data_IF_620095049337
#
_entry.id   IF_620095049337
#
_cell.length_a   1.000
_cell.length_b   1.000
_cell.length_c   1.000
_cell.angle_alpha   90.00
_cell.angle_beta   90.00
_cell.angle_gamma   90.00
#
_symmetry.space_group_name_H-M   'P 1'
#
loop_
_entity.id
_entity.type
_entity.pdbx_description
1 polymer ?
#
# COMPACT_ATOMS: atom_id res chain seq x y z
N UNK A 1 -9.86 9.12 -1.68
CA UNK A 1 -9.56 9.65 -3.19
C UNK A 1 -10.45 9.99 -4.05
N UNK A 2 -11.97 8.79 -4.29
CA UNK A 2 -12.65 9.32 -4.96
C UNK A 2 -13.63 10.63 -4.18
N UNK A 3 -13.58 11.43 -3.44
CA UNK A 3 -14.61 11.97 -2.30
C UNK A 3 -13.97 13.50 -3.06
N UNK A 4 -12.23 14.03 -3.49
CA UNK A 4 -11.73 14.79 -3.78
C UNK A 4 -12.37 14.92 -6.00
N UNK A 5 -13.06 14.36 -6.57
CA UNK A 5 -13.62 14.19 -7.28
C UNK A 5 -14.43 15.64 -8.06
N UNK A 6 -14.80 16.39 -6.97
CA UNK A 6 -15.30 17.50 -8.22
C UNK A 6 -14.15 18.77 -8.15
N UNK A 7 -12.85 18.21 -7.87
CA UNK A 7 -11.91 19.06 -8.05
C UNK A 7 -10.45 17.93 -8.85
N UNK A 8 -11.01 17.07 -9.96
CA UNK A 8 -10.13 16.02 -10.77
C UNK A 8 -9.25 17.04 -11.52
N UNK A 9 -8.56 17.78 -10.72
CA UNK A 9 -6.98 18.40 -11.37
C UNK A 9 -6.02 17.94 -10.75
N UNK A 10 -4.57 18.57 -12.68
CA UNK A 10 -3.82 17.80 -12.42
C UNK A 10 -2.85 18.89 -11.32
N UNK A 11 -3.17 20.07 -10.69
CA UNK A 11 -2.54 21.07 -9.72
C UNK A 11 -3.33 20.35 -8.63
N UNK A 12 -3.51 19.67 -8.08
CA UNK A 12 -4.36 18.96 -6.32
C UNK A 12 -3.12 19.32 -5.48
N UNK A 13 -3.16 19.12 -4.19
CA UNK A 13 -2.18 19.81 -3.80
C UNK A 13 -1.48 18.20 -3.31
N UNK A 14 -0.14 18.40 -2.90
CA UNK A 14 0.56 17.06 -2.79
C UNK A 14 0.08 16.40 -1.34
N UNK A 15 -0.01 15.08 -0.79
CA UNK A 15 -0.04 15.01 0.29
C UNK A 15 -0.24 13.49 0.16
N UNK A 16 -0.14 12.74 1.60
CA UNK A 16 -0.19 11.17 1.81
C UNK A 16 -1.61 10.90 2.27
N UNK A 17 -2.47 10.41 1.33
CA UNK A 17 -3.90 10.52 1.39
C UNK A 17 -4.45 9.01 2.29
N UNK A 18 -3.04 8.35 2.08
CA UNK A 18 -3.43 6.64 2.26
C UNK A 18 -1.89 6.17 2.71
N UNK A 19 -1.52 5.80 4.02
CA UNK A 19 -0.26 4.85 4.50
C UNK A 19 -0.80 3.55 4.50
N UNK A 20 0.25 2.30 3.71
CA UNK A 20 -0.26 1.11 4.11
C UNK A 20 1.09 0.69 4.75
N UNK A 21 0.32 0.15 6.20
CA UNK A 21 1.52 -0.49 6.84
C UNK A 21 1.50 -2.21 7.06
N UNK A 22 3.10 -2.45 6.13
CA UNK A 22 2.85 -4.23 6.17
C UNK A 22 3.86 -5.17 7.29
N UNK A 23 3.79 -5.54 8.06
CA UNK A 23 4.63 -6.44 8.86
C UNK A 23 6.01 -6.55 8.05
N UNK A 24 5.97 -7.17 6.50
CA UNK A 24 6.88 -7.70 5.78
C UNK A 24 7.50 -7.00 4.73
N UNK A 25 8.45 -7.05 4.27
CA UNK A 25 8.87 -6.08 2.88
C UNK A 25 8.19 -6.82 1.34
N UNK A 26 8.01 -8.28 1.82
CA UNK A 26 7.33 -9.52 0.75
C UNK A 26 5.96 -8.82 0.44
N UNK A 27 5.44 -8.62 1.35
CA UNK A 27 3.77 -8.24 1.29
C UNK A 27 3.73 -6.70 0.69
N UNK A 28 4.90 -6.16 1.20
CA UNK A 28 4.96 -4.80 0.50
C UNK A 28 5.08 -4.61 -0.96
N UNK A 29 5.80 -6.03 -1.68
CA UNK A 29 5.49 -6.35 -3.07
C UNK A 29 4.73 -6.47 -3.75
N UNK A 30 3.85 -7.28 -3.36
CA UNK A 30 2.80 -7.78 -3.71
C UNK A 30 1.63 -6.86 -4.20
N UNK A 31 1.58 -5.60 -3.14
CA UNK A 31 0.95 -4.98 -2.94
C UNK A 31 1.22 -3.71 -4.34
N UNK A 32 2.43 -3.77 -4.36
CA UNK A 32 2.89 -2.88 -5.55
C UNK A 32 2.77 -3.50 -7.01
N UNK A 33 2.49 -4.70 -7.17
CA UNK A 33 1.95 -5.60 -8.05
C UNK A 33 0.07 -4.95 -8.77
N UNK A 34 -0.59 -4.92 -7.64
CA UNK A 34 -1.87 -4.92 -7.34
C UNK A 34 -2.14 -3.43 -7.98
N UNK A 35 -1.40 -2.34 -7.25
CA UNK A 35 -1.35 -0.93 -7.49
C UNK A 35 -0.90 -0.61 -8.73
N UNK A 36 0.06 -1.54 -9.22
CA UNK A 36 0.51 -1.19 -10.83
C UNK A 36 -0.69 -1.00 -11.42
N UNK A 37 -1.43 -2.14 -11.25
CA UNK A 37 -2.39 -3.16 -12.34
C UNK A 37 -3.89 -2.48 -12.43
N UNK A 38 -4.25 -1.94 -11.00
CA UNK A 38 -5.27 -1.33 -10.59
C UNK A 38 -5.19 0.73 -10.56
N UNK A 39 -4.01 0.93 -10.94
CA UNK A 39 -3.86 2.36 -10.63
C UNK A 39 -2.61 3.12 -11.78
N UNK A 40 -2.11 2.10 -12.67
CA UNK A 40 -0.85 2.51 -13.55
C UNK A 40 -1.54 1.71 -14.86
N UNK A 41 -1.93 0.95 -14.92
CA UNK A 41 -2.19 0.01 -16.10
C UNK A 41 -2.44 0.53 -17.42
N UNK A 42 -1.80 0.60 -18.60
CA UNK A 42 -2.57 0.47 -20.24
C UNK A 42 -2.62 -0.40 -20.79
N UNK A 43 -3.53 -0.61 -21.28
CA UNK A 43 -3.79 -1.72 -22.19
C UNK A 43 -3.82 -1.33 -23.63
N UNK A 44 -3.79 -2.14 -25.16
CA UNK A 44 -3.64 -2.05 -26.33
C UNK A 44 -4.92 -1.76 -26.46
N UNK A 45 -6.26 -2.03 -25.77
CA UNK A 45 -7.38 -1.58 -26.32
C UNK A 45 -8.19 -0.32 -25.44
N UNK A 46 -7.10 0.54 -25.21
CA UNK A 46 -7.56 1.72 -24.25
C UNK A 46 -8.33 1.50 -22.85
N UNK A 47 -8.04 -0.04 -22.40
CA UNK A 47 -9.20 -0.04 -21.46
C UNK A 47 -8.37 -0.04 -19.92
N UNK A 48 -7.27 -0.22 -20.07
CA UNK A 48 -6.39 0.15 -19.00
C UNK A 48 -6.65 1.62 -17.88
N UNK A 49 -6.18 1.41 -16.03
CA UNK A 49 -6.40 2.40 -15.54
C UNK A 49 -5.93 3.88 -16.00
N UNK A 50 -4.93 4.16 -16.20
CA UNK A 50 -4.38 5.02 -17.05
C UNK A 50 -4.93 5.62 -18.29
N UNK A 51 -5.64 4.73 -19.14
CA UNK A 51 -6.32 4.99 -20.41
C UNK A 51 -7.73 5.45 -19.93
N UNK A 52 -8.50 5.09 -18.95
CA UNK A 52 -9.93 5.60 -18.17
C UNK A 52 -9.48 7.29 -17.62
N UNK A 53 -8.51 7.38 -16.56
CA UNK A 53 -8.09 8.30 -16.19
C UNK A 53 -7.63 9.77 -17.56
N UNK A 54 -7.14 9.33 -18.27
CA UNK A 54 -6.92 10.26 -19.26
C UNK A 54 -7.96 10.46 -20.19
N UNK A 55 -9.05 9.43 -20.64
CA UNK A 55 -9.94 9.99 -21.16
C UNK A 55 -11.15 10.55 -20.31
N UNK A 56 -11.56 10.35 -18.32
CA UNK A 56 -12.66 10.63 -18.01
C UNK A 56 -12.31 11.44 -17.11
N UNK A 57 -10.97 11.43 -16.72
CA UNK A 57 -10.48 12.41 -15.83
C UNK A 57 -9.41 13.50 -15.63
N UNK A 58 -9.18 13.95 -17.30
CA UNK A 58 -8.26 14.75 -17.62
C UNK A 58 -6.79 14.26 -16.94
N UNK A 59 -6.48 13.47 -17.61
CA UNK A 59 -5.37 12.60 -16.99
C UNK A 59 -5.18 12.31 -15.46
N UNK A 60 -6.04 12.24 -14.64
CA UNK A 60 -5.38 12.85 -13.07
C UNK A 60 -4.60 11.33 -13.12
N UNK A 61 -3.76 11.93 -12.10
CA UNK A 61 -3.06 10.49 -11.62
C UNK A 61 -3.30 10.31 -9.95
N UNK A 62 -3.38 8.76 -9.43
CA UNK A 62 -3.14 8.50 -8.56
C UNK A 62 -1.78 7.83 -8.02
N UNK A 63 -0.31 9.36 -7.25
CA UNK A 63 0.47 8.47 -7.55
C UNK A 63 0.60 7.82 -6.24
N UNK A 64 2.19 6.84 -6.11
CA UNK A 64 2.03 5.88 -5.33
C UNK A 64 2.79 5.22 -5.36
N UNK A 65 3.95 4.47 -3.81
CA UNK A 65 5.27 3.94 -4.07
C UNK A 65 5.72 3.59 -2.95
N UNK A 66 6.24 3.00 -3.10
CA UNK A 66 6.69 1.74 -1.54
C UNK A 66 8.11 2.87 -1.09
N UNK A 67 7.94 2.86 -0.05
CA UNK A 67 8.97 3.46 0.69
C UNK A 67 9.69 2.29 2.16
N UNK A 68 10.76 1.83 1.73
CA UNK A 68 11.11 0.49 2.70
C UNK A 68 12.98 0.37 2.28
N UNK A 69 13.26 -0.16 3.06
CA UNK A 69 14.65 -0.31 2.95
C UNK A 69 15.24 -0.64 1.79
N UNK A 70 14.52 -2.17 1.34
CA UNK A 70 14.71 -2.03 -0.17
C UNK A 70 14.00 -0.99 -1.36
N UNK A 71 13.65 0.23 -1.49
CA UNK A 71 13.51 1.22 -1.96
C UNK A 71 14.68 2.17 -2.49
N UNK A 72 14.97 2.48 -4.16
CA UNK A 72 16.27 2.74 -4.16
C UNK A 72 16.69 4.24 -3.99
N UNK A 73 17.79 4.19 -3.97
CA UNK A 73 18.28 5.43 -3.83
C UNK A 73 17.98 6.51 -2.55
N UNK A 74 19.09 6.00 -0.98
CA UNK A 74 18.92 6.78 0.10
C UNK A 74 20.19 8.20 -0.18
N UNK A 75 20.01 9.12 0.89
CA UNK A 75 21.25 10.42 0.98
C UNK A 75 20.60 11.66 0.10
N UNK A 76 21.41 12.35 0.53
CA UNK A 76 21.40 14.21 -0.16
C UNK A 76 21.01 13.79 -1.13
N UNK A 77 20.22 14.57 -2.34
CA UNK A 77 20.31 14.86 -3.77
C UNK A 77 21.65 15.22 -4.40
N UNK A 78 22.48 15.89 -3.83
CA UNK A 78 23.94 15.54 -4.72
C UNK A 78 24.84 14.38 -5.06
N UNK A 79 24.86 13.85 -3.63
CA UNK A 79 25.68 12.28 -3.50
C UNK A 79 24.75 10.89 -4.00
N UNK A 80 23.69 11.34 -4.17
CA UNK A 80 22.83 10.61 -5.20
C UNK A 80 22.35 10.32 -6.64
N UNK A 81 22.69 11.46 -7.33
CA UNK A 81 22.64 11.64 -9.13
C UNK A 81 23.19 10.36 -9.71
N UNK A 82 24.48 9.95 -9.18
CA UNK A 82 24.51 9.13 -9.86
C UNK A 82 24.23 7.88 -10.04
N UNK A 83 23.96 7.38 -8.23
CA UNK A 83 23.31 6.24 -8.14
C UNK A 83 21.80 5.93 -8.67
N UNK A 84 21.02 7.44 -8.90
CA UNK A 84 20.04 7.35 -9.18
C UNK A 84 19.72 7.04 -10.82
N UNK A 85 20.96 7.59 -11.82
CA UNK A 85 21.53 7.66 -12.98
C UNK A 85 21.25 6.18 -13.64
N UNK A 86 22.05 5.26 -12.68
CA UNK A 86 22.48 3.97 -12.50
C UNK A 86 21.29 3.10 -12.55
N UNK A 87 20.45 3.00 -11.30
CA UNK A 87 19.30 2.46 -10.79
C UNK A 87 18.38 2.56 -12.00
N UNK A 88 18.26 3.92 -12.52
CA UNK A 88 17.09 3.63 -13.23
C UNK A 88 16.76 3.34 -14.84
N UNK A 89 18.49 3.61 -15.02
CA UNK A 89 18.64 2.88 -16.17
C UNK A 89 18.53 1.48 -16.40
N UNK A 90 18.86 0.40 -15.11
CA UNK A 90 18.47 -0.75 -14.94
C UNK A 90 17.42 -0.73 -14.78
N UNK A 91 16.54 -0.36 -14.45
CA UNK A 91 15.10 -0.35 -14.30
C UNK A 91 14.20 -0.24 -15.31
N UNK A 92 14.88 0.99 -16.38
CA UNK A 92 14.06 1.15 -17.24
C UNK A 92 14.43 0.09 -18.77
N UNK A 93 15.37 -1.00 -18.88
CA UNK A 93 16.06 -2.24 -19.05
C UNK A 93 15.00 -3.22 -18.70
N UNK A 94 15.00 -3.46 -17.46
CA UNK A 94 13.99 -4.21 -16.49
C UNK A 94 12.72 -4.00 -17.47
N UNK A 95 12.29 -2.97 -17.51
CA UNK A 95 10.92 -2.40 -18.06
C UNK A 95 10.68 -2.69 -19.30
N UNK A 96 11.88 -2.63 -20.64
CA UNK A 96 12.09 -2.83 -21.93
C UNK A 96 11.47 -4.40 -22.04
N UNK A 97 12.45 -4.81 -21.17
CA UNK A 97 13.06 -6.21 -21.41
C UNK A 97 11.30 -7.26 -21.14
N UNK A 98 10.84 -6.56 -20.31
CA UNK A 98 9.03 -6.81 -19.78
C UNK A 98 7.84 -6.76 -20.90
N UNK A 99 8.36 -5.41 -21.20
CA UNK A 99 7.60 -4.64 -22.11
C UNK A 99 7.72 -5.75 -23.75
N UNK A 100 8.76 -6.37 -23.84
CA UNK A 100 8.88 -6.87 -24.92
C UNK A 100 8.91 -8.56 -24.70
N UNK A 101 8.96 -9.19 -24.15
CA UNK A 101 7.85 -10.39 -23.35
C UNK A 101 6.67 -10.81 -23.21
N UNK A 102 5.44 -9.23 -22.80
CA UNK A 102 4.24 -9.31 -22.55
C UNK A 102 3.75 -8.59 -24.36
N UNK A 103 4.90 -8.56 -25.34
CA UNK A 103 4.26 -8.34 -26.33
C UNK A 103 4.37 -9.70 -27.34
N UNK A 104 5.20 -10.64 -27.24
CA UNK A 104 5.19 -11.95 -27.50
C UNK A 104 3.82 -12.83 -26.79
N UNK A 105 3.71 -12.84 -26.03
CA UNK A 105 2.55 -14.07 -25.32
C UNK A 105 1.47 -13.00 -24.76
N UNK A 106 0.03 -13.02 -24.41
CA UNK A 106 -0.51 -12.47 -23.49
C UNK A 106 -0.36 -12.75 -21.76
N UNK A 107 0.22 -14.19 -21.70
CA UNK A 107 0.17 -14.96 -20.43
C UNK A 107 1.35 -14.02 -19.84
N UNK A 108 2.40 -13.60 -20.54
CA UNK A 108 3.39 -12.84 -19.94
C UNK A 108 3.09 -11.65 -19.88
N UNK A 109 2.03 -10.48 -19.78
CA UNK A 109 1.52 -9.75 -19.72
C UNK A 109 1.79 -8.83 -18.01
N UNK A 110 1.55 -10.36 -17.06
CA UNK A 110 1.88 -10.11 -15.69
C UNK A 110 3.14 -9.71 -15.15
N UNK A 111 4.19 -10.30 -16.57
CA UNK A 111 5.12 -9.66 -16.16
C UNK A 111 5.73 -8.11 -15.87
N UNK A 112 5.02 -7.47 -16.47
CA UNK A 112 4.64 -5.97 -16.42
C UNK A 112 4.13 -5.38 -15.16
N UNK A 113 3.30 -5.94 -14.16
CA UNK A 113 3.30 -5.70 -13.31
C UNK A 113 4.51 -6.03 -12.21
N UNK A 114 5.44 -6.55 -12.55
CA UNK A 114 6.86 -7.12 -11.53
C UNK A 114 7.43 -5.99 -11.29
N UNK A 115 7.66 -4.93 -12.95
CA UNK A 115 9.09 -4.00 -12.63
C UNK A 115 8.16 -2.99 -11.81
N UNK A 116 8.83 -1.57 -11.81
CA UNK A 116 8.56 -0.01 -12.09
C UNK A 116 7.99 0.20 -13.34
N UNK A 117 6.78 0.79 -13.35
CA UNK A 117 6.36 1.47 -14.89
C UNK A 117 7.52 2.80 -15.04
N UNK A 118 8.19 2.79 -15.88
CA UNK A 118 9.09 3.08 -16.53
C UNK A 118 8.48 4.60 -17.40
N UNK A 119 7.73 4.73 -18.26
CA UNK A 119 6.85 5.41 -18.58
C UNK A 119 6.99 6.83 -18.34
N UNK A 120 6.69 8.24 -19.23
CA UNK A 120 6.68 9.31 -18.66
C UNK A 120 5.65 9.57 -17.70
N UNK A 121 4.55 9.01 -18.05
CA UNK A 121 3.35 9.54 -17.28
C UNK A 121 2.61 8.29 -16.45
N UNK A 122 3.76 7.55 -16.07
CA UNK A 122 3.75 6.94 -14.79
C UNK A 122 3.40 7.38 -13.65
N UNK A 123 2.30 6.89 -12.69
CA UNK A 123 2.29 7.72 -11.65
C UNK A 123 3.07 6.34 -10.06
N UNK A 124 3.71 5.71 -10.65
CA UNK A 124 4.26 5.10 -9.52
C UNK A 124 5.92 5.75 -9.44
N UNK A 125 5.61 6.12 -8.11
CA UNK A 125 7.25 6.62 -7.65
C UNK A 125 7.85 5.67 -7.07
N UNK A 126 9.19 5.15 -7.81
CA UNK A 126 9.74 4.03 -7.76
C UNK A 126 11.25 4.30 -6.96
N UNK A 127 11.60 6.03 -6.28
CA UNK A 127 12.68 6.18 -5.73
C UNK A 127 12.27 6.90 -4.75
N UNK A 128 12.93 7.26 -3.34
CA UNK A 128 12.91 8.07 -2.43
C UNK A 128 13.00 9.49 -2.78
N UNK A 129 13.98 9.79 -3.65
CA UNK A 129 13.62 11.12 -3.59
C UNK A 129 13.04 11.50 -3.98
N UNK A 130 12.41 11.41 -4.98
CA UNK A 130 10.89 11.47 -5.86
C UNK A 130 9.53 11.61 -5.08
N UNK A 131 9.51 10.68 -3.82
CA UNK A 131 8.53 10.86 -2.49
C UNK A 131 9.18 11.97 -1.68
N UNK A 132 10.62 11.88 -1.31
CA UNK A 132 10.69 13.26 -0.61
C UNK A 132 10.08 14.51 -1.00
N UNK A 133 10.39 15.04 -2.42
CA UNK A 133 9.78 15.91 -2.91
C UNK A 133 8.63 16.50 -2.93
N UNK A 134 7.83 14.96 -3.04
CA UNK A 134 6.71 15.17 -3.43
C UNK A 134 5.66 13.61 -2.81
N UNK A 135 5.14 14.37 -1.90
CA UNK A 135 4.42 13.16 -0.95
C UNK A 135 2.99 12.34 -2.00
N UNK A 136 3.30 10.86 -2.19
CA UNK A 136 2.64 10.14 -3.05
C UNK A 136 0.80 10.26 -2.27
N UNK A 137 0.18 10.20 -2.93
CA UNK A 137 -1.25 9.95 -2.61
C UNK A 137 -1.07 8.42 -1.81
N UNK A 138 -0.73 7.58 -2.01
CA UNK A 138 -0.88 6.29 -1.41
C UNK A 138 1.10 5.81 -1.12
N UNK A 139 1.02 5.63 0.04
CA UNK A 139 2.31 5.31 0.56
C UNK A 139 2.15 3.82 1.25
N UNK A 140 3.39 2.81 0.41
CA UNK A 140 3.30 1.28 1.15
C UNK A 140 4.92 1.72 2.19
N UNK A 141 4.75 1.25 3.11
CA UNK A 141 5.83 1.13 4.30
C UNK A 141 5.92 -0.26 5.02
N UNK A 142 6.73 -0.02 6.13
CA UNK A 142 6.42 -0.97 7.20
C UNK A 142 6.75 -0.31 8.31
N UNK A 143 6.50 -0.80 9.48
CA UNK A 143 6.87 -0.42 10.67
C UNK A 143 8.42 0.23 11.63
N UNK A 144 9.27 -0.83 11.26
CA UNK A 144 10.43 -0.25 11.01
C UNK A 144 10.92 1.06 10.41
N UNK A 145 11.01 1.17 8.85
CA UNK A 145 10.88 2.20 7.85
C UNK A 145 10.13 3.65 8.09
N UNK A 146 8.83 2.86 8.59
CA UNK A 146 7.78 4.59 9.65
C UNK A 146 8.85 4.99 10.62
N UNK A 147 9.31 4.21 11.56
CA UNK A 147 9.78 4.89 12.88
C UNK A 147 11.46 5.44 12.15
N UNK A 148 12.23 5.16 11.53
CA UNK A 148 13.21 5.89 10.54
C UNK A 148 12.85 7.53 10.12
N UNK A 149 11.42 7.13 9.52
CA UNK A 149 11.28 8.21 8.48
C UNK A 149 10.53 9.11 9.86
N UNK A 150 10.12 9.32 10.91
CA UNK A 150 9.60 9.83 12.28
C UNK A 150 10.67 10.66 12.58
N UNK A 151 11.84 10.08 12.47
CA UNK A 151 12.83 10.31 13.92
C UNK A 151 14.02 11.44 12.41
N UNK A 152 13.75 11.34 11.39
CA UNK A 152 14.83 12.10 10.27
C UNK A 152 13.76 13.17 10.08
N UNK A 153 14.83 13.89 9.63
CA UNK A 153 14.01 15.44 8.56
C UNK A 153 14.41 14.91 7.16
N UNK A 154 14.75 13.95 6.70
CA UNK A 154 14.78 14.07 5.18
C UNK A 154 13.21 13.92 4.57
N UNK A 155 12.38 13.02 5.26
CA UNK A 155 10.97 12.80 4.72
C UNK A 155 9.74 13.95 5.26
N UNK A 156 10.79 14.70 6.10
CA UNK A 156 9.76 15.82 6.75
C UNK A 156 8.35 16.29 6.08
N UNK A 157 9.04 16.97 4.59
CA UNK A 157 8.11 17.36 3.46
C UNK A 157 6.68 16.31 3.57
N UNK A 158 7.20 14.97 3.21
CA UNK A 158 5.95 14.01 3.42
C UNK A 158 4.31 14.19 4.58
N UNK A 159 5.48 14.53 5.60
CA UNK A 159 4.60 14.66 6.94
C UNK A 159 3.98 16.35 6.91
N UNK A 160 4.66 17.06 6.45
CA UNK A 160 3.79 18.50 6.28
C UNK A 160 3.33 18.89 5.45
N UNK A 161 3.50 18.46 4.31
CA UNK A 161 2.27 18.36 3.06
C UNK A 161 1.38 17.70 3.49
N UNK A 162 1.37 16.43 3.73
CA UNK A 162 -0.31 16.10 4.68
C UNK A 162 -0.82 16.57 5.47
N UNK A 163 0.39 17.38 6.46
CA UNK A 163 -0.52 17.97 7.70
C UNK A 163 -1.33 19.16 7.19
N UNK A 164 -0.55 19.78 6.40
CA UNK A 164 -0.98 21.14 5.69
C UNK A 164 -2.48 20.99 4.53
N UNK A 165 -2.52 19.44 3.93
CA UNK A 165 -3.61 19.22 3.29
C UNK A 165 -4.95 18.88 4.26
N UNK A 166 -4.68 18.59 5.25
CA UNK A 166 -5.75 17.81 6.53
C UNK A 166 -5.90 19.25 6.92
N UNK A 167 -5.21 20.31 7.04
CA UNK A 167 -6.04 21.57 7.88
C UNK A 167 -6.44 22.34 6.65
N UNK A 168 -6.29 21.98 4.99
CA UNK A 168 -7.31 22.92 4.79
C UNK A 168 -8.58 22.61 4.41
N UNK A 169 -9.32 21.57 4.81
CA UNK A 169 -10.41 21.22 4.56
C UNK A 169 -10.90 20.12 5.59
N UNK A 170 -12.09 20.30 6.28
CA UNK A 170 -12.14 19.29 7.64
C UNK A 170 -12.95 17.97 6.76
N UNK A 171 -13.15 17.98 5.47
CA UNK A 171 -13.74 16.43 4.80
C UNK A 171 -12.19 15.68 4.13
N UNK A 172 -11.37 16.46 4.41
CA UNK A 172 -9.66 15.72 4.13
C UNK A 172 -9.40 14.74 5.02
N UNK A 173 -9.37 12.95 4.65
CA UNK A 173 -9.30 12.50 5.33
C UNK A 173 -8.00 11.48 4.61
N UNK A 174 -7.53 11.16 6.29
CA UNK A 174 -6.11 10.21 6.45
C UNK A 174 -6.88 8.62 6.38
N UNK A 175 -6.24 8.05 5.44
CA UNK A 175 -6.34 6.41 5.73
C UNK A 175 -5.02 5.83 6.03
N UNK A 176 -5.00 5.62 7.09
CA UNK A 176 -4.42 4.07 7.87
C UNK A 176 -4.58 2.86 7.55
N UNK A 177 -3.84 2.22 6.75
CA UNK A 177 -4.33 0.92 6.46
C UNK A 177 -3.03 -0.45 7.19
N UNK A 178 -3.26 -0.96 7.82
CA UNK A 178 -2.90 -2.18 8.34
C UNK A 178 -2.98 -3.57 8.22
N UNK A 179 -2.31 -4.17 7.27
CA UNK A 179 -2.37 -5.53 6.94
C UNK A 179 -1.79 -6.46 8.28
N UNK A 180 -2.31 -7.64 7.97
CA UNK A 180 -1.85 -8.54 8.99
C UNK A 180 -1.94 -8.21 10.47
N UNK A 181 -2.91 -7.56 11.22
CA UNK A 181 -3.10 -6.91 12.89
C UNK A 181 -2.81 -8.01 13.49
N UNK A 182 -3.09 -9.19 13.31
CA UNK A 182 -3.18 -10.01 14.58
C UNK A 182 -1.81 -10.28 14.60
N UNK A 183 -0.60 -9.65 13.59
CA UNK A 183 0.65 -9.85 14.29
C UNK A 183 1.71 -9.12 15.09
N UNK A 184 0.78 -7.75 15.25
CA UNK A 184 1.32 -7.13 16.04
C UNK A 184 0.55 -7.05 17.80
N UNK A 185 0.68 -8.22 18.19
CA UNK A 185 0.55 -8.38 19.72
C UNK A 185 1.70 -8.16 20.13
N UNK A 186 1.64 -8.09 21.83
CA UNK A 186 2.62 -8.25 22.83
C UNK A 186 3.59 -6.99 22.68
N UNK A 187 4.64 -7.02 23.31
CA UNK A 187 5.68 -6.34 23.30
C UNK A 187 5.53 -5.44 21.85
N UNK A 188 5.97 -6.46 20.50
CA UNK A 188 5.98 -5.40 19.40
C UNK A 188 4.91 -5.08 18.72
N UNK A 189 3.67 -4.99 19.16
CA UNK A 189 2.02 -4.79 19.00
C UNK A 189 2.23 -2.89 19.89
N UNK A 190 2.99 -2.90 20.77
CA UNK A 190 2.78 -1.79 21.89
C UNK A 190 4.00 -0.53 20.91
N UNK A 191 5.23 -1.05 20.69
CA UNK A 191 5.81 0.12 19.64
C UNK A 191 4.91 0.10 18.74
N UNK A 192 4.25 -0.51 17.70
CA UNK A 192 3.48 -0.20 16.79
C UNK A 192 2.73 0.84 17.32
N UNK A 193 1.73 0.31 18.61
CA UNK A 193 0.78 1.34 18.53
C UNK A 193 1.39 2.66 18.91
N UNK A 194 2.47 3.17 19.99
CA UNK A 194 3.30 3.91 19.63
C UNK A 194 3.52 4.76 18.70
N UNK A 195 4.38 4.17 17.28
CA UNK A 195 4.90 5.05 16.62
C UNK A 195 3.45 5.36 15.36
N UNK A 196 2.04 4.76 15.99
CA UNK A 196 0.76 5.32 15.06
C UNK A 196 0.23 6.83 15.86
N UNK A 197 0.81 6.47 17.21
CA UNK A 197 0.50 7.87 17.71
C UNK A 197 1.41 9.09 17.56
N UNK A 198 2.81 8.56 17.40
CA UNK A 198 3.46 9.80 16.93
C UNK A 198 3.44 10.53 15.18
N UNK A 199 2.83 9.65 14.87
CA UNK A 199 2.23 9.38 13.28
C UNK A 199 1.15 10.52 13.18
N UNK A 200 0.45 10.36 13.98
CA UNK A 200 -0.96 10.92 14.34
C UNK A 200 -0.65 12.67 14.31
N UNK A 201 0.18 12.46 15.45
CA UNK A 201 0.74 13.87 16.13
C UNK A 201 1.22 14.58 14.99
N UNK A 202 2.34 14.00 14.13
CA UNK A 202 3.07 14.58 13.41
C UNK A 202 2.23 15.26 12.44
N UNK A 203 0.90 14.72 12.12
CA UNK A 203 0.17 15.13 10.99
C UNK A 203 -0.86 16.02 11.60
N UNK A 204 -1.02 16.05 13.07
CA UNK A 204 -2.00 17.22 13.54
C UNK A 204 -3.29 16.65 13.58
N UNK A 205 -3.01 15.61 13.90
CA UNK A 205 -4.16 14.35 13.81
C UNK A 205 -4.34 13.75 15.84
N UNK A 206 -5.44 13.63 16.42
CA UNK A 206 -6.12 12.27 17.32
C UNK A 206 -6.52 11.50 16.96
N UNK A 207 -6.12 9.94 17.35
CA UNK A 207 -6.87 8.92 17.13
C UNK A 207 -8.68 9.21 16.90
N UNK A 208 -8.75 9.85 17.65
CA UNK A 208 -10.63 10.16 17.94
C UNK A 208 -11.19 11.30 16.65
N UNK A 209 -9.99 12.03 15.63
CA UNK A 209 -10.28 12.67 14.88
C UNK A 209 -11.20 12.32 13.85
N UNK A 210 -12.03 12.92 13.45
CA UNK A 210 -12.56 12.65 12.07
C UNK A 210 -12.37 12.45 10.89
N UNK A 211 -10.91 13.21 10.71
CA UNK A 211 -10.00 12.77 10.25
C UNK A 211 -9.12 11.84 9.57
N UNK A 212 -9.19 10.97 10.61
CA UNK A 212 -8.46 9.60 10.20
C UNK A 212 -9.08 8.64 10.28
N UNK A 213 -9.06 7.51 9.32
CA UNK A 213 -9.79 6.58 9.11
C UNK A 213 -9.04 5.32 9.48
N UNK A 214 -8.91 4.49 10.33
CA UNK A 214 -8.43 3.00 10.54
C UNK A 214 -8.73 2.22 9.42
N UNK A 215 -8.46 1.32 8.62
CA UNK A 215 -8.15 0.01 7.76
C UNK A 215 -7.81 -0.92 8.51
N UNK A 216 -8.05 -2.15 8.91
CA UNK A 216 -7.14 -3.54 8.96
C UNK A 216 -7.78 -5.04 8.79
N UNK A 217 -7.17 -5.77 8.52
CA UNK A 217 -6.69 -6.44 7.95
C UNK A 217 -6.26 -8.00 9.13
N UNK A 218 -7.46 -9.12 9.76
CA UNK A 218 -6.62 -9.90 10.04
C UNK A 218 -7.16 -11.10 10.35
N UNK A 219 -6.43 -12.40 9.99
CA UNK A 219 -6.80 -14.02 9.63
C UNK A 219 -7.43 -14.37 11.00
N UNK A 220 -7.56 -13.81 12.23
CA UNK A 220 -7.56 -14.22 13.56
C UNK A 220 -8.40 -13.47 14.46
N UNK A 221 -8.60 -12.58 14.05
CA UNK A 221 -9.52 -11.70 14.57
C UNK A 221 -11.23 -11.77 14.35
N UNK A 222 -12.14 -11.93 15.42
CA UNK A 222 -13.36 -11.81 15.66
C UNK A 222 -14.19 -11.17 15.99
N UNK A 223 -15.13 -11.05 16.35
CA UNK A 223 -16.36 -9.97 16.69
C UNK A 223 -16.43 -10.18 18.22
N UNK A 224 -15.66 -9.79 18.83
CA UNK A 224 -15.48 -10.14 20.51
C UNK A 224 -15.07 -8.82 21.09
N UNK A 225 -15.09 -8.95 22.84
CA UNK A 225 -14.66 -8.30 23.54
C UNK A 225 -13.29 -7.70 23.36
N UNK A 226 -12.52 -8.74 23.40
CA UNK A 226 -11.13 -8.91 23.45
C UNK A 226 -10.72 -8.07 22.44
N UNK A 227 -11.42 -8.40 20.93
CA UNK A 227 -11.19 -7.45 19.86
C UNK A 227 -10.91 -6.39 19.79
N UNK A 228 -12.29 -6.00 20.37
CA UNK A 228 -12.54 -4.54 20.23
C UNK A 228 -11.34 -3.77 21.43
N UNK A 229 -11.47 -4.12 22.41
CA UNK A 229 -10.41 -4.04 23.68
C UNK A 229 -8.85 -3.20 22.96
N UNK A 230 -8.87 -4.65 22.10
CA UNK A 230 -7.55 -4.49 21.42
C UNK A 230 -7.47 -3.39 20.89
N UNK A 231 -8.37 -3.21 19.48
CA UNK A 231 -8.68 -2.06 18.57
C UNK A 231 -8.37 -0.76 19.58
N UNK A 232 -9.11 -0.71 20.31
CA UNK A 232 -8.97 0.59 21.27
C UNK A 232 -7.60 0.83 21.73
N UNK A 233 -7.42 -0.17 22.47
CA UNK A 233 -5.89 0.19 22.78
C UNK A 233 -4.16 0.20 22.08
N UNK A 234 -5.01 -0.16 20.99
CA UNK A 234 -3.86 -0.25 19.41
C UNK A 234 -4.25 1.16 18.88
N UNK A 235 -5.01 1.29 18.52
CA UNK A 235 -5.06 2.84 17.61
C UNK A 235 -5.28 3.81 18.74
N UNK A 236 -5.30 3.77 19.57
CA UNK A 236 -5.60 4.70 21.04
C UNK A 236 -7.00 5.86 20.94
N UNK A 237 -7.51 4.98 20.37
CA UNK A 237 -9.24 5.47 20.74
C UNK A 237 -10.44 5.19 21.49
N UNK A 238 -10.78 6.00 22.16
CA UNK A 238 -11.47 5.95 24.13
C UNK A 238 -12.77 5.12 23.62
N UNK A 239 -13.08 3.93 24.49
CA UNK A 239 -13.83 2.71 24.14
C UNK A 239 -15.22 3.42 24.00
N UNK A 240 -15.59 4.98 24.99
CA UNK A 240 -17.06 5.60 23.56
C UNK A 240 -17.11 5.51 22.57
N UNK A 241 -16.18 5.44 21.44
CA UNK A 241 -16.29 5.99 20.09
C UNK A 241 -16.12 4.67 19.33
N UNK A 242 -15.35 3.71 20.25
CA UNK A 242 -15.43 2.51 19.38
C UNK A 242 -16.39 2.42 18.25
N UNK A 243 -17.95 2.32 18.32
CA UNK A 243 -19.21 2.45 17.48
C UNK A 243 -19.29 3.17 16.71
N UNK A 244 -18.55 4.28 16.90
CA UNK A 244 -18.41 5.52 15.32
C UNK A 244 -17.38 5.35 14.53
N UNK A 245 -16.34 4.80 15.08
CA UNK A 245 -14.71 4.65 14.93
C UNK A 245 -14.57 3.00 14.13
N UNK A 246 -15.21 2.01 14.36
CA UNK A 246 -14.72 0.67 14.22
C UNK A 246 -16.24 -0.19 13.73
N UNK A 247 -16.11 -1.02 12.48
CA UNK A 247 -16.79 -1.76 12.22
C UNK A 247 -16.32 -3.19 11.63
N UNK A 248 -16.89 -4.34 12.51
CA UNK A 248 -15.83 -5.34 12.16
C UNK A 248 -16.90 -6.29 11.30
N UNK A 249 -16.25 -6.83 9.95
CA UNK A 249 -16.36 -7.45 9.22
C UNK A 249 -15.94 -9.13 9.16
N UNK A 250 -16.46 -10.08 9.71
CA UNK A 250 -16.19 -11.74 9.65
C UNK A 250 -16.64 -12.35 8.64
N UNK A 251 -15.92 -13.01 7.80
CA UNK A 251 -16.76 -14.11 7.15
C UNK A 251 -17.48 -15.01 7.71
N UNK A 252 -18.75 -15.00 7.52
CA UNK A 252 -19.70 -15.99 8.08
C UNK A 252 -19.37 -17.36 7.79
N UNK A 253 -18.80 -18.06 8.63
CA UNK A 253 -18.41 -19.46 8.52
C UNK A 253 -19.58 -20.44 8.07
N UNK A 254 -21.28 -19.61 8.01
CA UNK A 254 -22.04 -20.30 7.35
C UNK A 254 -22.82 -20.12 6.34
N UNK A 255 -21.63 -19.49 5.31
CA UNK A 255 -22.12 -19.39 4.00
C UNK A 255 -21.22 -20.49 3.08
N UNK A 256 -20.93 -21.82 3.69
CA UNK A 256 -19.91 -23.39 3.01
C UNK A 256 -20.98 -24.21 3.39
N UNK A 257 -22.58 -23.63 3.51
CA UNK A 257 -23.05 -25.17 3.55
C UNK A 257 -23.22 -25.98 2.59
N UNK A 258 -23.09 -25.28 1.14
CA UNK A 258 -22.44 -26.30 0.26
C UNK A 258 -21.14 -26.87 0.55
N UNK A 259 -21.48 -28.53 0.89
CA UNK A 259 -19.98 -29.13 1.11
C UNK A 259 -19.72 -29.31 -0.32
N UNK A 260 -18.25 -28.83 -0.58
CA UNK A 260 -18.05 -28.91 -2.04
C UNK A 260 -18.16 -30.37 -2.62
N UNK A 261 -18.82 -31.32 -3.74
CA UNK A 261 -19.35 -32.08 -3.83
C UNK A 261 -18.12 -32.58 -4.40
N UNK A 262 -16.81 -31.98 -4.53
CA UNK A 262 -15.45 -32.79 -5.12
C UNK A 262 -14.73 -32.10 -4.02
N UNK A 263 -14.38 -33.66 -2.98
CA UNK A 263 -13.34 -33.67 -1.90
C UNK A 263 -12.14 -34.29 -3.52
N UNK A 264 -11.19 -33.10 -3.28
CA UNK A 264 -9.83 -33.54 -4.05
C UNK A 264 -9.11 -34.69 -3.50
N UNK A 265 -9.70 -36.10 -4.00
CA UNK A 265 -8.94 -37.07 -3.55
C UNK A 265 -7.78 -37.54 -3.08
N UNK A 266 -7.70 -38.14 -1.82
CA UNK A 266 -6.10 -37.94 -1.44
C UNK A 266 -5.25 -38.90 -2.23
N UNK A 267 -5.64 -39.57 -2.94
CA UNK A 267 -4.91 -40.59 -3.62
C UNK A 267 -4.48 -39.81 -5.09
N UNK A 268 -5.15 -38.29 -5.35
CA UNK A 268 -4.24 -37.46 -6.34
C UNK A 268 -3.25 -37.01 -5.41
N UNK A 269 -3.16 -36.47 -4.07
CA UNK A 269 -2.10 -36.47 -3.54
C UNK A 269 -1.01 -36.73 -3.26
N UNK A 270 -1.49 -38.65 -2.90
CA UNK A 270 -0.68 -39.93 -2.65
C UNK A 270 0.04 -40.08 -4.07
N UNK A 271 -0.30 -39.97 -5.09
CA UNK A 271 0.31 -39.96 -6.53
C UNK A 271 1.18 -38.78 -6.55
N UNK A 272 0.95 -37.32 -6.79
CA UNK A 272 1.69 -36.54 -6.61
C UNK A 272 3.07 -36.89 -6.12
N UNK A 273 2.87 -37.33 -4.69
CA UNK A 273 4.20 -37.17 -3.69
C UNK A 273 5.15 -38.48 -4.22
N UNK A 274 4.31 -39.41 -4.63
CA UNK A 274 5.32 -40.73 -4.90
C UNK A 274 5.69 -40.52 -6.27
N UNK A 275 5.47 -39.85 -7.30
CA UNK A 275 5.86 -39.15 -8.41
C UNK A 275 6.94 -38.69 -8.69
N UNK A 276 7.27 -37.95 -7.18
CA UNK A 276 8.35 -36.46 -6.83
C UNK A 276 9.36 -37.42 -6.30
N UNK A 277 9.28 -38.61 -5.55
CA UNK A 277 10.07 -39.45 -4.83
C UNK A 277 10.91 -40.30 -6.16
N UNK A 278 10.35 -40.72 -6.92
CA UNK A 278 11.26 -41.48 -8.56
C UNK A 278 11.75 -40.59 -9.15
N UNK A 279 11.95 -39.12 -9.55
CA UNK A 279 12.59 -38.90 -9.82
C UNK A 279 14.13 -38.15 -9.33
N UNK A 280 15.22 -39.23 -8.65
CA UNK A 280 15.98 -38.78 -8.51
C UNK A 280 16.54 -39.85 -8.22
#
# INVERSE_FOLDING_TARGET
>A
LISESSSWSTNRPRAMRTMILYPLNALAEDQMIRLRKSLNSRRENHSGALDWLDKYRNGHRFYFGRYTGSTPVSGSADSAKDKIRIEKNQLVEEWKAAKQAASQNEENRELLYHVPCMEKDSAEMWDRLSMQKNAPDILITNYSMLNIMLMRNIEAAIFEDTKRWLAEDKSHVFHLVIDELHTYRGTAGTEVAYLIRVLLDRLGLTPDSPQVQFLASSASMGENKQTSDFLCEFFGVAKDFFKDKFSIFTNDKNTLTSKPETYLPVEAFVNYANTSITKK
#
